data_IF_251530008945
#
_entry.id   IF_251530008945
#
_cell.length_a   1.000
_cell.length_b   1.000
_cell.length_c   1.000
_cell.angle_alpha   90.00
_cell.angle_beta   90.00
_cell.angle_gamma   90.00
#
_symmetry.space_group_name_H-M   'P 1'
#
loop_
_entity.id
_entity.type
_entity.pdbx_description
1 polymer ?
#
# COMPACT_ATOMS: atom_id res chain seq x y z
N UNK A 1 -14.85 19.86 -6.16
CA UNK A 1 -13.77 19.39 -5.03
C UNK A 1 -12.67 19.03 -6.03
N UNK A 2 -11.40 18.92 -5.74
CA UNK A 2 -10.88 17.90 -6.45
C UNK A 2 -10.78 16.68 -5.95
N UNK A 3 -10.93 15.52 -6.90
CA UNK A 3 -10.96 13.80 -6.08
C UNK A 3 -9.92 13.87 -5.31
N UNK A 4 -10.36 12.79 -4.19
CA UNK A 4 -9.49 12.12 -3.55
C UNK A 4 -8.58 11.16 -4.31
N UNK A 5 -7.39 10.89 -4.30
CA UNK A 5 -7.21 9.59 -5.13
C UNK A 5 -6.25 8.39 -4.22
N UNK A 6 -7.01 7.32 -4.50
CA UNK A 6 -6.14 6.16 -3.49
C UNK A 6 -5.63 5.12 -4.37
N UNK A 7 -4.29 4.72 -3.85
CA UNK A 7 -3.31 3.99 -4.65
C UNK A 7 -3.50 2.18 -3.98
N UNK A 8 -3.69 1.58 -4.82
CA UNK A 8 -3.89 0.15 -4.37
C UNK A 8 -2.38 -0.36 -5.14
N UNK A 9 -2.00 -1.32 -3.95
CA UNK A 9 -0.73 -2.04 -4.02
C UNK A 9 -0.50 -3.30 -2.83
N UNK A 10 0.24 -4.08 -3.41
CA UNK A 10 0.36 -4.93 -2.32
C UNK A 10 1.04 -6.38 -2.58
N UNK A 11 0.66 -7.55 -2.28
CA UNK A 11 1.51 -8.97 -2.50
C UNK A 11 0.20 -9.22 -3.74
N UNK A 12 0.79 -9.28 -5.03
CA UNK A 12 -0.43 -9.52 -6.11
C UNK A 12 -0.23 -10.96 -6.37
N UNK A 13 0.48 -11.51 -5.59
CA UNK A 13 1.28 -13.49 -5.90
C UNK A 13 -0.37 -14.17 -5.15
N UNK A 14 -0.94 -13.52 -3.99
CA UNK A 14 -1.67 -14.13 -3.63
C UNK A 14 -2.97 -14.23 -4.01
N UNK A 15 -3.85 -15.14 -4.44
CA UNK A 15 -5.17 -14.92 -5.02
C UNK A 15 -6.25 -14.36 -4.89
N UNK A 16 -6.37 -14.27 -3.35
CA UNK A 16 -7.29 -13.09 -2.62
C UNK A 16 -6.94 -11.29 -3.05
N UNK A 17 -5.87 -11.10 -3.46
CA UNK A 17 -4.89 -9.75 -3.83
C UNK A 17 -6.30 -8.86 -4.52
N UNK A 18 -6.97 -9.72 -5.49
CA UNK A 18 -7.59 -9.20 -6.53
C UNK A 18 -8.98 -8.90 -6.22
N UNK A 19 -8.97 -10.42 -5.43
CA UNK A 19 -10.77 -9.90 -4.92
C UNK A 19 -10.72 -9.17 -3.73
N UNK A 20 -9.97 -8.74 -3.21
CA UNK A 20 -10.05 -7.44 -2.52
C UNK A 20 -9.94 -5.97 -3.01
N UNK A 21 -9.17 -6.18 -4.18
CA UNK A 21 -8.93 -4.93 -5.30
C UNK A 21 -10.41 -4.75 -5.75
N UNK A 22 -10.83 -6.00 -6.27
CA UNK A 22 -12.68 -6.16 -7.08
C UNK A 22 -13.71 -5.56 -5.93
N UNK A 23 -13.38 -5.64 -4.55
CA UNK A 23 -14.22 -5.27 -3.36
C UNK A 23 -14.26 -3.52 -3.28
N UNK A 24 -13.01 -3.32 -3.85
CA UNK A 24 -13.10 -2.11 -3.01
C UNK A 24 -13.42 -1.24 -4.49
N UNK A 25 -12.75 -1.47 -5.95
CA UNK A 25 -13.12 -0.97 -6.96
C UNK A 25 -14.86 -0.94 -6.98
N UNK A 26 -15.66 -2.15 -6.61
CA UNK A 26 -17.00 -2.20 -6.50
C UNK A 26 -17.47 -1.19 -5.64
N UNK A 27 -17.14 -0.58 -4.48
CA UNK A 27 -17.56 0.52 -3.52
C UNK A 27 -17.28 1.25 -3.70
N UNK A 28 -16.26 2.28 -4.50
CA UNK A 28 -15.95 3.14 -5.06
C UNK A 28 -16.87 3.27 -6.63
N UNK A 29 -17.34 2.70 -7.05
CA UNK A 29 -17.95 2.99 -7.85
C UNK A 29 -19.16 3.83 -7.74
N UNK A 30 -19.77 3.71 -6.74
CA UNK A 30 -20.74 4.39 -5.81
C UNK A 30 -20.39 5.62 -5.30
N UNK A 31 -19.26 5.70 -5.50
CA UNK A 31 -19.01 7.17 -4.61
C UNK A 31 -18.26 8.11 -5.07
N UNK A 32 -18.97 9.34 -5.54
CA UNK A 32 -18.01 10.31 -5.87
C UNK A 32 -16.85 10.72 -4.99
N UNK A 33 -16.24 11.74 -6.31
CA UNK A 33 -14.52 12.50 -5.28
C UNK A 33 -13.72 11.44 -4.81
N UNK A 34 -13.61 10.26 -5.82
CA UNK A 34 -12.51 9.03 -5.35
C UNK A 34 -11.65 8.78 -6.70
N UNK A 35 -11.09 8.64 -6.90
CA UNK A 35 -10.30 7.88 -7.81
C UNK A 35 -9.04 6.82 -7.46
N UNK A 36 -9.17 5.72 -8.13
CA UNK A 36 -8.66 4.63 -7.79
C UNK A 36 -7.32 4.54 -9.11
N UNK A 37 -6.08 4.32 -8.13
CA UNK A 37 -5.06 3.75 -9.11
C UNK A 37 -4.06 2.23 -8.88
N UNK A 38 -4.33 1.89 -9.50
CA UNK A 38 -2.59 0.60 -9.58
C UNK A 38 -1.81 0.21 -9.67
N UNK A 39 -0.63 0.28 -8.87
CA UNK A 39 0.89 -0.02 -9.30
C UNK A 39 1.11 -1.48 -10.65
N UNK A 40 1.56 -0.64 -10.91
CA UNK A 40 1.85 -1.74 -12.28
C UNK A 40 2.41 -2.81 -12.22
N UNK A 41 3.26 -3.01 -11.36
CA UNK A 41 3.50 -3.75 -10.63
C UNK A 41 2.79 -5.24 -10.15
N UNK A 42 1.83 -4.85 -9.67
CA UNK A 42 0.75 -5.52 -9.12
C UNK A 42 -0.07 -6.37 -10.89
N UNK A 43 0.15 -5.53 -11.43
CA UNK A 43 -0.61 -6.50 -12.57
C UNK A 43 0.43 -6.84 -13.88
N UNK A 44 1.60 -7.08 -13.35
CA UNK A 44 2.55 -7.70 -14.72
C UNK A 44 1.99 -9.32 -15.14
N UNK A 45 1.62 -9.64 -14.43
CA UNK A 45 1.56 -11.18 -14.48
C UNK A 45 0.07 -11.82 -14.53
N UNK A 46 -0.79 -10.59 -15.00
CA UNK A 46 -2.57 -10.46 -14.91
C UNK A 46 -3.00 -9.81 -16.09
N UNK A 47 -2.70 -9.43 -17.19
CA UNK A 47 -2.81 -8.18 -17.66
C UNK A 47 -4.40 -8.66 -18.86
N UNK A 48 -4.57 -9.77 -18.87
CA UNK A 48 -5.61 -10.49 -19.63
C UNK A 48 -7.15 -10.07 -18.61
N UNK A 49 -6.93 -10.35 -17.79
CA UNK A 49 -8.31 -11.55 -17.11
C UNK A 49 -9.22 -10.09 -16.02
N UNK A 50 -8.56 -9.11 -15.29
CA UNK A 50 -9.25 -8.11 -14.77
C UNK A 50 -9.02 -6.83 -15.13
N UNK A 51 -9.73 -6.54 -15.86
CA UNK A 51 -10.32 -4.98 -16.39
C UNK A 51 -11.39 -4.48 -15.48
N UNK A 52 -10.96 -3.73 -14.60
CA UNK A 52 -11.64 -2.78 -13.65
C UNK A 52 -11.78 -1.15 -14.51
N UNK A 53 -13.17 -0.92 -14.88
CA UNK A 53 -13.66 -0.25 -15.64
C UNK A 53 -13.27 1.45 -14.70
N UNK A 54 -12.82 1.30 -13.39
CA UNK A 54 -12.80 2.74 -12.77
C UNK A 54 -11.32 2.41 -11.58
N UNK A 55 -10.48 1.53 -12.35
CA UNK A 55 -9.30 1.63 -11.61
C UNK A 55 -8.20 1.85 -12.89
N UNK A 56 -7.48 2.89 -12.36
CA UNK A 56 -6.03 3.29 -13.66
C UNK A 56 -5.10 2.72 -13.27
N UNK A 57 -4.17 1.77 -14.72
CA UNK A 57 -2.88 1.86 -13.71
C UNK A 57 -1.73 2.58 -14.09
N UNK A 58 -0.78 2.57 -13.45
CA UNK A 58 0.69 3.69 -13.24
C UNK A 58 1.22 2.90 -12.89
N UNK A 59 2.93 3.42 -12.62
CA UNK A 59 3.97 3.31 -11.79
C UNK A 59 3.64 3.71 -10.36
N UNK A 60 4.40 2.83 -10.04
CA UNK A 60 4.47 2.87 -8.61
C UNK A 60 4.74 4.70 -8.50
N UNK A 61 5.37 5.06 -8.38
CA UNK A 61 5.94 6.69 -8.03
C UNK A 61 4.70 7.38 -8.82
N UNK A 62 4.90 7.63 -9.99
CA UNK A 62 3.62 8.06 -10.03
C UNK A 62 1.99 8.02 -9.51
N UNK A 63 1.79 6.54 -9.13
CA UNK A 63 0.45 6.72 -8.47
C UNK A 63 1.13 7.17 -7.09
N UNK A 64 1.70 7.27 -6.28
CA UNK A 64 2.08 7.70 -5.36
C UNK A 64 2.43 9.31 -5.01
N UNK A 65 3.00 9.87 -6.22
CA UNK A 65 2.85 11.27 -6.55
C UNK A 65 1.52 12.25 -6.17
N UNK A 66 0.71 11.01 -7.05
CA UNK A 66 -0.86 11.70 -7.37
C UNK A 66 -1.91 11.38 -5.75
N UNK A 67 -1.33 10.31 -4.59
CA UNK A 67 -1.85 9.58 -3.77
C UNK A 67 -1.94 11.14 -3.03
N UNK A 68 -3.63 10.59 -2.20
CA UNK A 68 -3.88 11.06 -0.69
C UNK A 68 -4.02 9.93 0.18
N UNK A 69 -4.01 8.64 -0.19
CA UNK A 69 -3.98 7.10 0.60
C UNK A 69 -3.16 6.80 -0.07
N UNK A 70 -2.10 5.27 0.47
CA UNK A 70 -2.19 4.12 -0.03
C UNK A 70 -2.78 3.06 0.41
N UNK A 71 -3.20 1.78 -0.15
CA UNK A 71 -3.99 1.07 0.42
C UNK A 71 -3.18 -0.31 0.08
N UNK A 72 -2.40 -0.50 1.51
CA UNK A 72 -1.39 -2.01 1.19
C UNK A 72 -2.05 -3.51 1.33
N UNK A 73 -2.35 -3.88 0.09
CA UNK A 73 -2.67 -5.28 1.00
C UNK A 73 -2.32 -6.81 0.88
N UNK A 74 -2.28 -7.43 1.42
CA UNK A 74 -1.71 -7.97 1.80
C UNK A 74 -1.15 -8.75 3.54
N UNK A 75 0.05 -9.04 4.12
CA UNK A 75 0.45 -9.31 5.19
C UNK A 75 1.35 -8.21 5.75
N UNK A 76 1.57 -8.29 7.08
CA UNK A 76 2.76 -6.74 7.83
C UNK A 76 4.06 -6.92 7.01
N UNK A 77 4.59 -8.20 6.34
CA UNK A 77 5.08 -7.89 5.59
C UNK A 77 5.57 -6.89 4.33
N UNK A 78 4.29 -6.85 3.48
CA UNK A 78 3.59 -6.24 2.31
C UNK A 78 3.79 -5.10 2.68
N UNK A 79 3.29 -4.80 4.43
CA UNK A 79 2.75 -3.22 4.57
C UNK A 79 4.42 -2.71 5.09
N UNK A 80 5.48 -3.15 5.62
CA UNK A 80 6.69 -2.89 5.49
C UNK A 80 7.39 -2.57 4.74
N UNK A 81 6.67 -3.39 3.41
CA UNK A 81 7.66 -3.39 2.16
C UNK A 81 7.36 -1.56 1.11
N UNK A 82 5.63 -1.56 1.07
CA UNK A 82 4.95 -0.59 1.23
C UNK A 82 5.83 0.92 1.72
N UNK A 83 6.12 0.73 2.77
CA UNK A 83 6.32 1.62 3.76
C UNK A 83 7.91 1.95 2.93
N UNK A 84 8.57 1.45 2.83
CA UNK A 84 10.13 1.34 2.57
C UNK A 84 9.83 1.91 1.10
N UNK A 85 9.14 1.60 0.06
CA UNK A 85 9.19 2.38 -1.25
C UNK A 85 8.56 3.72 -1.19
N UNK A 86 7.68 3.75 -0.17
CA UNK A 86 7.16 5.58 -0.17
C UNK A 86 8.23 6.29 0.88
N UNK A 87 9.25 5.64 0.96
CA UNK A 87 10.78 6.24 1.53
C UNK A 87 10.36 7.55 2.77
N UNK A 88 10.87 8.89 2.26
CA UNK A 88 10.09 9.99 3.32
C UNK A 88 9.03 10.83 3.30
N UNK A 89 8.07 10.05 1.79
CA UNK A 89 6.61 10.60 1.57
C UNK A 89 6.15 9.88 2.55
N UNK A 90 5.25 11.41 3.45
CA UNK A 90 4.49 11.02 4.10
C UNK A 90 2.48 11.02 3.66
N UNK A 91 2.56 9.88 3.41
CA UNK A 91 0.50 9.75 3.01
C UNK A 91 0.25 8.41 3.80
N UNK A 92 -0.35 8.34 3.93
CA UNK A 92 -1.65 7.86 4.91
C UNK A 92 -1.53 5.97 4.35
N UNK A 93 -1.30 5.43 5.28
CA UNK A 93 -1.31 4.03 4.79
C UNK A 93 -2.53 3.52 5.63
N UNK A 94 -3.64 2.65 4.49
CA UNK A 94 -4.33 1.51 5.18
C UNK A 94 -3.65 0.00 4.80
N UNK A 95 -3.34 -0.32 5.79
CA UNK A 95 -3.72 -1.80 5.48
C UNK A 95 -4.08 -2.99 5.84
N UNK A 96 -4.62 -3.81 4.53
CA UNK A 96 -5.76 -4.60 4.28
C UNK A 96 -5.15 -6.22 4.60
N UNK A 97 -5.50 -6.61 5.00
CA UNK A 97 -5.03 -8.47 5.86
C UNK A 97 -5.34 -9.25 4.97
N UNK A 98 -4.54 -10.42 4.24
CA UNK A 98 -4.77 -11.07 3.41
C UNK A 98 -4.63 -12.35 4.54
N UNK A 99 -5.49 -13.19 4.77
CA UNK A 99 -5.12 -14.19 5.93
C UNK A 99 -5.15 -13.93 7.19
N UNK A 100 -4.38 -14.46 7.73
CA UNK A 100 -4.51 -14.21 10.06
C UNK A 100 -4.13 -12.67 10.06
N UNK A 101 -4.88 -12.03 10.85
CA UNK A 101 -4.57 -10.87 11.58
C UNK A 101 -3.44 -10.55 11.74
N UNK A 102 -2.11 -9.87 11.84
CA UNK A 102 -0.97 -9.50 11.88
C UNK A 102 -1.34 -8.03 13.00
N UNK A 103 0.21 -7.58 13.19
CA UNK A 103 0.49 -6.52 13.93
C UNK A 103 0.20 -5.23 13.51
N UNK A 104 0.15 -4.92 12.02
CA UNK A 104 0.14 -3.66 11.02
C UNK A 104 -1.07 -3.40 10.42
N UNK A 105 -1.39 -4.59 10.29
CA UNK A 105 -3.01 -4.41 9.56
C UNK A 105 -4.08 -3.79 10.34
N UNK A 106 -5.07 -2.68 9.63
CA UNK A 106 -5.92 -2.05 10.25
C UNK A 106 -7.29 -2.75 10.05
N UNK A 107 -7.59 -3.46 8.86
CA UNK A 107 -8.73 -3.83 7.98
C UNK A 107 -8.02 -5.32 8.15
N UNK A 108 -8.95 -6.10 7.94
CA UNK A 108 -9.13 -7.54 7.31
C UNK A 108 -10.50 -7.76 5.72
N UNK A 109 -10.50 -8.45 5.14
CA UNK A 109 -11.75 -8.70 4.19
C UNK A 109 -12.98 -7.98 4.49
N UNK A 110 -13.13 -9.17 5.62
CA UNK A 110 -14.23 -8.95 6.35
C UNK A 110 -14.80 -7.17 6.93
N UNK A 111 -14.01 -6.92 7.27
CA UNK A 111 -14.19 -5.28 8.08
C UNK A 111 -13.46 -4.31 7.23
N UNK A 112 -13.23 -4.61 6.04
CA UNK A 112 -13.47 -3.36 4.79
C UNK A 112 -13.79 -2.52 4.22
N UNK A 113 -15.34 -3.11 4.46
CA UNK A 113 -16.57 -2.45 4.07
C UNK A 113 -16.30 -0.88 5.15
N UNK A 114 -16.69 -1.79 6.21
CA UNK A 114 -16.38 -0.34 7.32
C UNK A 114 -15.07 0.68 7.93
N UNK A 115 -14.16 0.01 6.92
CA UNK A 115 -12.90 0.79 6.89
C UNK A 115 -13.25 1.69 5.69
N UNK A 116 -13.39 1.17 4.90
CA UNK A 116 -13.85 2.33 3.61
C UNK A 116 -15.40 3.42 4.10
N UNK A 117 -16.43 2.91 4.95
CA UNK A 117 -17.18 4.02 5.15
C UNK A 117 -16.69 5.09 5.87
N UNK A 118 -15.37 4.87 7.50
CA UNK A 118 -14.65 5.68 7.90
C UNK A 118 -13.87 6.47 6.81
N UNK A 119 -13.14 5.94 5.79
CA UNK A 119 -12.66 7.11 5.22
C UNK A 119 -13.02 8.13 4.52
N UNK A 120 -14.60 7.93 3.55
CA UNK A 120 -15.55 8.07 3.02
C UNK A 120 -15.73 9.34 3.31
N UNK A 121 -16.64 8.79 5.01
CA UNK A 121 -17.20 9.84 6.09
C UNK A 121 -16.14 10.94 6.69
N UNK A 122 -14.91 10.64 6.50
CA UNK A 122 -13.44 11.32 7.61
C UNK A 122 -13.66 11.10 8.85
N UNK A 123 -14.42 10.11 9.45
CA UNK A 123 -14.31 9.59 11.02
C UNK A 123 -13.18 8.40 10.93
N UNK A 124 -11.74 8.81 10.77
CA UNK A 124 -10.95 7.96 10.89
C UNK A 124 -9.72 8.77 11.67
N UNK A 125 -8.81 8.12 12.65
CA UNK A 125 -7.40 9.01 13.35
C UNK A 125 -6.40 8.46 12.33
N UNK A 126 -5.37 8.99 12.12
CA UNK A 126 -4.57 8.94 11.25
C UNK A 126 -3.07 8.63 12.96
N UNK A 127 -2.52 7.71 13.02
CA UNK A 127 -1.54 7.47 14.05
C UNK A 127 -0.24 7.56 13.32
N UNK A 128 1.05 8.43 13.44
CA UNK A 128 1.67 8.72 12.95
C UNK A 128 3.01 7.78 13.76
N UNK A 129 4.17 7.59 12.67
CA UNK A 129 4.95 6.03 13.35
C UNK A 129 6.37 6.95 12.66
N UNK A 130 7.29 6.72 13.08
CA UNK A 130 8.18 6.59 12.94
C UNK A 130 9.38 6.09 12.56
N UNK A 131 10.21 6.36 11.00
CA UNK A 131 10.78 5.65 10.23
C UNK A 131 12.25 5.95 10.86
N UNK A 132 12.87 4.52 10.99
CA UNK A 132 14.82 4.60 11.07
C UNK A 132 15.09 5.46 9.30
N UNK A 133 16.04 6.21 9.51
CA UNK A 133 16.68 6.82 8.35
C UNK A 133 18.15 6.27 8.02
N UNK A 134 18.34 5.46 7.54
CA UNK A 134 20.25 4.91 7.52
C UNK A 134 21.09 5.73 6.48
N UNK A 135 22.03 5.88 6.23
CA UNK A 135 23.12 5.91 4.81
C UNK A 135 24.65 5.74 5.71
N UNK A 136 25.00 4.98 4.36
CA UNK A 136 26.62 4.78 4.46
C UNK A 136 27.64 6.24 4.51
N UNK A 137 28.46 6.30 5.50
CA UNK A 137 29.20 7.61 5.98
C UNK A 137 30.27 7.45 4.84
N UNK A 138 30.28 6.86 4.05
CA UNK A 138 31.30 6.69 2.76
C UNK A 138 30.58 7.21 1.17
N UNK A 139 29.19 6.96 1.30
CA UNK A 139 27.63 7.49 0.43
C UNK A 139 26.79 7.74 0.99
N UNK A 140 27.07 9.30 1.62
CA UNK A 140 25.81 9.57 2.54
C UNK A 140 24.47 9.65 1.35
N UNK A 141 24.62 10.00 0.14
CA UNK A 141 23.26 9.98 -1.16
C UNK A 141 22.48 8.30 -1.18
N UNK A 142 23.16 7.43 -0.13
CA UNK A 142 22.61 6.25 -0.54
C UNK A 142 21.75 5.60 0.74
N UNK A 143 20.50 6.30 0.52
CA UNK A 143 19.50 6.34 2.04
C UNK A 143 18.80 5.14 2.17
N UNK A 144 18.58 4.86 2.94
CA UNK A 144 17.63 3.42 3.32
C UNK A 144 16.66 3.86 4.30
N UNK A 145 15.52 3.74 4.08
CA UNK A 145 14.27 3.89 5.25
C UNK A 145 13.97 2.04 5.69
N UNK A 146 13.74 2.51 7.26
CA UNK A 146 13.05 1.29 7.22
C UNK A 146 11.55 1.87 8.76
N UNK A 147 10.58 0.65 8.70
CA UNK A 147 9.80 1.11 9.81
C UNK A 147 9.63 0.46 10.83
N UNK A 148 10.70 -0.58 11.39
CA UNK A 148 10.96 -1.69 12.25
C UNK A 148 12.35 -1.25 12.78
N UNK A 149 13.22 -1.95 12.28
CA UNK A 149 15.02 -1.86 12.33
C UNK A 149 15.98 -2.21 10.83
N UNK A 150 16.82 -2.08 11.34
CA UNK A 150 17.29 -1.76 9.96
C UNK A 150 19.04 -3.00 11.08
N UNK A 151 18.76 -3.74 10.16
CA UNK A 151 20.12 -5.40 10.34
C UNK A 151 21.33 -5.01 9.26
N UNK A 152 22.37 -5.22 10.28
CA UNK A 152 23.81 -5.10 9.36
C UNK A 152 24.40 -6.50 9.91
N UNK A 153 24.65 -6.91 8.43
CA UNK A 153 25.15 -8.52 8.61
C UNK A 153 26.62 -8.51 7.69
N UNK A 154 27.47 -9.40 8.05
CA UNK A 154 29.17 -9.36 7.45
C UNK A 154 28.84 -9.72 5.76
N UNK A 155 27.37 -10.06 5.34
CA UNK A 155 27.22 -10.71 4.01
C UNK A 155 27.81 -11.99 4.01
N UNK A 156 27.91 -13.28 3.54
CA UNK A 156 28.20 -14.32 3.38
C UNK A 156 29.36 -14.84 4.48
N UNK A 157 28.88 -14.67 5.24
CA UNK A 157 29.26 -16.03 6.45
C UNK A 157 29.06 -17.13 5.34
N UNK A 158 29.48 -17.91 4.46
CA UNK A 158 28.97 -19.23 4.24
C UNK A 158 28.85 -20.37 5.17
N UNK A 159 27.93 -20.54 5.37
CA UNK A 159 27.60 -22.08 5.64
C UNK A 159 27.99 -22.93 4.79
#
# INVERSE_FOLDING_TARGET
MKSKVITLTGNYRKDRFFDIVSQISKYFSNVKGYELLISDECMKNHSEKMIFDNITVDSFDNCVNKSNYIFSIGGDGTILSTIRKLSCRTIPVLGVHIGNLGFLAMSTEETLNMALDHIVSGNYNIKEKILLKTYRKSNPKDVFYSFNDIVIDHGNSGR
#
